data_IF_499330879672
#
_entry.id   IF_499330879672
#
_cell.length_a   1.000
_cell.length_b   1.000
_cell.length_c   1.000
_cell.angle_alpha   90.00
_cell.angle_beta   90.00
_cell.angle_gamma   90.00
#
_symmetry.space_group_name_H-M   'P 1'
#
loop_
_entity.id
_entity.type
_entity.pdbx_description
1 polymer ?
#
# COMPACT_ATOMS: atom_id res chain seq x y z
N UNK A 1 33.01 44.60 26.71
CA UNK A 1 32.45 43.54 26.33
C UNK A 1 30.87 43.92 26.74
N UNK A 2 30.43 43.90 28.04
CA UNK A 2 29.30 43.78 28.68
C UNK A 2 28.14 44.35 27.91
N UNK A 3 28.54 45.92 27.09
CA UNK A 3 27.44 46.30 26.58
C UNK A 3 27.08 45.53 25.14
N UNK A 4 27.95 45.01 24.53
CA UNK A 4 27.72 44.42 22.91
C UNK A 4 26.89 43.02 23.40
N UNK A 5 27.06 42.16 24.93
CA UNK A 5 26.38 40.60 25.09
C UNK A 5 25.00 41.47 25.39
N UNK A 6 24.50 42.08 26.06
CA UNK A 6 23.29 43.37 26.32
C UNK A 6 22.40 43.14 25.10
N UNK A 7 23.21 43.96 24.06
CA UNK A 7 22.37 44.30 22.95
C UNK A 7 22.46 43.18 21.90
N UNK A 8 22.96 41.75 22.14
CA UNK A 8 22.90 40.42 21.58
C UNK A 8 21.71 39.88 22.53
N UNK A 9 21.96 39.96 23.92
CA UNK A 9 20.37 39.25 24.46
C UNK A 9 18.82 40.04 24.40
N UNK A 10 19.18 41.57 24.53
CA UNK A 10 18.00 42.23 23.58
C UNK A 10 17.34 41.88 22.34
N UNK A 11 18.14 42.15 21.40
CA UNK A 11 17.85 41.09 19.95
C UNK A 11 16.94 39.75 19.75
N UNK A 12 17.51 38.79 20.46
CA UNK A 12 17.42 37.62 20.82
C UNK A 12 16.27 37.58 21.02
N UNK A 13 15.93 38.12 22.25
CA UNK A 13 14.34 38.47 23.01
C UNK A 13 13.21 38.81 22.07
N UNK A 14 13.72 40.04 21.27
CA UNK A 14 12.80 40.28 20.07
C UNK A 14 12.31 39.78 19.31
N UNK A 15 13.19 38.17 18.43
CA UNK A 15 12.91 37.21 17.86
C UNK A 15 11.89 36.60 17.86
N UNK A 16 10.96 36.43 19.35
CA UNK A 16 10.11 35.37 20.01
C UNK A 16 8.38 36.17 20.01
N UNK A 17 8.55 37.78 19.36
CA UNK A 17 6.90 38.36 19.27
C UNK A 17 6.84 36.97 18.26
N UNK A 18 6.40 36.21 18.33
CA UNK A 18 4.97 35.45 17.70
C UNK A 18 4.22 36.15 17.13
N UNK A 19 3.68 37.21 16.51
CA UNK A 19 2.73 38.05 15.93
C UNK A 19 1.76 36.92 15.68
N UNK A 20 0.90 37.19 16.55
CA UNK A 20 -0.68 36.53 16.23
C UNK A 20 -1.43 36.53 14.63
N UNK A 21 -0.93 36.25 13.68
CA UNK A 21 -1.33 36.16 12.73
C UNK A 21 -2.60 36.19 12.60
N UNK A 22 -3.92 37.19 12.54
CA UNK A 22 -5.01 37.49 12.07
C UNK A 22 -4.79 37.21 10.95
N UNK A 23 -6.23 35.83 10.87
CA UNK A 23 -6.09 34.95 8.87
C UNK A 23 -7.55 35.56 9.00
N UNK A 24 -7.38 36.03 7.74
CA UNK A 24 -8.71 36.73 6.82
C UNK A 24 -9.18 35.69 5.87
N UNK A 25 -10.58 35.25 5.30
CA UNK A 25 -11.02 33.79 4.81
C UNK A 25 -10.69 34.36 3.64
N UNK A 26 -9.72 35.21 2.92
CA UNK A 26 -8.85 34.89 1.64
C UNK A 26 -7.79 34.32 1.78
N UNK A 27 -7.28 34.87 3.32
CA UNK A 27 -5.78 34.14 3.66
C UNK A 27 -5.76 32.86 3.83
N UNK A 28 -7.13 32.59 4.62
CA UNK A 28 -7.63 30.84 4.45
C UNK A 28 -7.66 30.03 3.14
N UNK A 29 -8.59 30.79 2.43
CA UNK A 29 -8.47 30.32 0.98
C UNK A 29 -7.33 29.75 0.17
N UNK A 30 -6.25 31.01 0.46
CA UNK A 30 -5.29 30.61 -0.10
C UNK A 30 -3.56 29.47 0.33
N UNK A 31 -4.18 30.08 1.54
CA UNK A 31 -3.16 28.59 2.81
C UNK A 31 -3.91 27.59 1.99
N UNK A 32 -4.69 27.09 2.25
CA UNK A 32 -5.34 25.92 1.43
C UNK A 32 -5.11 25.11 0.18
N UNK A 33 -5.42 26.37 -1.03
CA UNK A 33 -5.39 25.88 -2.08
C UNK A 33 -3.56 25.38 -2.43
N UNK A 34 -2.65 26.14 -1.06
CA UNK A 34 -1.08 25.26 -1.66
C UNK A 34 -1.20 24.74 -0.62
N UNK A 35 -1.98 24.28 0.81
CA UNK A 35 -1.45 23.35 1.56
C UNK A 35 -2.04 22.45 1.59
N UNK A 36 -3.04 22.08 1.20
CA UNK A 36 -4.36 21.11 1.59
C UNK A 36 -3.74 20.05 0.96
N UNK A 37 -3.89 18.87 2.01
CA UNK A 37 -3.56 17.53 1.88
C UNK A 37 -4.67 16.71 0.78
N UNK A 38 -5.53 17.08 0.72
CA UNK A 38 -6.74 16.19 -0.32
C UNK A 38 -6.59 17.12 -1.91
N UNK A 39 -6.25 18.12 -2.00
CA UNK A 39 -5.92 18.85 -3.11
C UNK A 39 -4.34 18.25 -3.50
N UNK A 40 -3.27 18.13 -2.60
CA UNK A 40 -1.85 17.92 -2.99
C UNK A 40 -2.02 16.06 -3.62
N UNK A 41 -2.90 15.18 -3.06
CA UNK A 41 -3.56 13.92 -3.48
C UNK A 41 -4.55 14.05 -4.99
N UNK A 42 -4.97 14.87 -4.69
CA UNK A 42 -6.14 14.81 -6.12
C UNK A 42 -5.18 15.45 -7.38
N UNK A 43 -3.64 16.21 -6.78
CA UNK A 43 -2.66 16.04 -8.04
C UNK A 43 -1.60 15.58 -8.20
N UNK A 44 -1.65 14.51 -7.02
CA UNK A 44 -0.31 13.36 -7.54
C UNK A 44 -1.41 12.09 -8.31
N UNK A 45 -2.57 12.17 -8.45
CA UNK A 45 -3.69 11.08 -8.96
C UNK A 45 -3.66 11.40 -10.09
N UNK A 46 -3.38 13.11 -10.81
CA UNK A 46 -3.40 13.32 -12.34
C UNK A 46 -2.19 12.91 -12.82
N UNK A 47 -0.91 13.17 -12.06
CA UNK A 47 0.50 12.62 -12.32
C UNK A 47 0.04 11.04 -12.43
N UNK A 48 -0.78 10.61 -12.02
CA UNK A 48 -0.18 8.92 -12.00
C UNK A 48 -1.15 8.63 -13.48
N UNK A 49 -2.34 9.42 -13.27
CA UNK A 49 -2.87 9.45 -15.07
C UNK A 49 -1.78 9.81 -15.98
N UNK A 50 -1.39 10.37 -15.79
CA UNK A 50 -0.41 11.11 -16.84
C UNK A 50 0.76 9.46 -17.16
N UNK A 51 1.26 9.53 -15.94
CA UNK A 51 1.62 8.20 -16.17
C UNK A 51 1.29 6.94 -16.68
N UNK A 52 0.38 7.20 -16.68
CA UNK A 52 -0.38 5.70 -17.08
C UNK A 52 -1.00 5.73 -18.97
N UNK A 53 -0.79 7.17 -19.21
CA UNK A 53 -1.02 7.17 -20.54
C UNK A 53 0.48 6.76 -20.79
N UNK A 54 1.40 7.29 -20.52
CA UNK A 54 2.37 7.08 -20.89
C UNK A 54 3.09 5.63 -20.99
N UNK A 55 2.48 4.99 -19.90
CA UNK A 55 2.80 3.72 -19.86
C UNK A 55 1.64 2.60 -21.25
N UNK A 56 0.36 2.90 -21.42
CA UNK A 56 -0.59 2.35 -22.56
C UNK A 56 0.34 2.96 -23.72
N UNK A 57 0.84 4.12 -23.87
CA UNK A 57 1.93 3.95 -25.16
C UNK A 57 3.11 2.57 -24.66
N UNK A 58 3.86 2.52 -24.17
CA UNK A 58 4.68 1.64 -24.09
C UNK A 58 3.73 0.15 -24.54
N UNK A 59 2.78 -0.77 -24.60
CA UNK A 59 2.24 -1.69 -25.61
C UNK A 59 2.26 -1.29 -26.94
N UNK A 60 2.79 -0.26 -27.74
CA UNK A 60 3.15 -0.89 -29.07
C UNK A 60 4.62 -1.40 -28.88
N UNK A 61 5.64 -0.78 -27.78
CA UNK A 61 6.88 -0.95 -27.90
C UNK A 61 7.44 -2.46 -27.94
N UNK A 62 8.30 -3.18 -28.05
CA UNK A 62 8.59 -4.87 -27.78
C UNK A 62 8.80 -4.99 -26.01
N UNK A 63 8.36 -5.76 -25.75
CA UNK A 63 8.02 -6.11 -24.10
C UNK A 63 9.55 -7.46 -23.93
N UNK A 64 10.05 -7.43 -23.06
CA UNK A 64 11.14 -8.08 -22.60
C UNK A 64 11.45 -8.65 -21.29
N UNK A 65 10.80 -9.79 -21.26
CA UNK A 65 10.63 -10.21 -19.99
C UNK A 65 11.76 -11.31 -19.74
N UNK A 66 12.31 -11.67 -19.06
CA UNK A 66 13.61 -12.94 -18.39
C UNK A 66 12.57 -13.88 -17.30
N UNK A 67 12.76 -14.76 -17.07
CA UNK A 67 12.19 -15.76 -16.18
C UNK A 67 13.19 -16.66 -15.45
N UNK A 68 13.76 -16.78 -14.52
CA UNK A 68 15.03 -17.67 -13.67
C UNK A 68 14.36 -18.46 -12.95
N UNK A 69 14.26 -19.72 -12.91
CA UNK A 69 14.04 -20.84 -12.06
C UNK A 69 15.31 -21.96 -11.44
N UNK A 70 15.04 -22.14 -10.16
CA UNK A 70 15.85 -22.77 -10.12
C UNK A 70 15.62 -23.92 -9.02
N UNK A 71 15.55 -25.17 -9.49
CA UNK A 71 14.61 -26.12 -8.37
C UNK A 71 15.68 -27.52 -8.38
N UNK A 72 15.77 -27.71 -7.05
CA UNK A 72 16.02 -28.34 -6.19
C UNK A 72 15.94 -29.64 -5.98
N UNK A 73 15.98 -30.64 -6.66
CA UNK A 73 15.31 -31.92 -6.28
C UNK A 73 16.19 -32.91 -5.30
N UNK A 74 15.01 -33.73 -4.52
CA UNK A 74 15.91 -34.18 -3.34
C UNK A 74 16.77 -35.59 -4.23
N UNK A 75 15.80 -36.14 -5.46
CA UNK A 75 16.29 -37.41 -6.17
C UNK A 75 17.10 -36.92 -7.52
N UNK A 76 17.72 -37.61 -7.74
CA UNK A 76 18.26 -37.84 -8.99
C UNK A 76 17.24 -38.05 -9.84
N UNK A 77 17.36 -37.53 -11.38
CA UNK A 77 16.27 -38.49 -12.14
C UNK A 77 17.21 -39.18 -13.48
N UNK A 78 16.93 -40.35 -13.50
CA UNK A 78 17.23 -41.25 -14.17
C UNK A 78 16.91 -41.51 -14.77
N UNK A 79 17.06 -41.64 -16.37
CA UNK A 79 16.16 -42.24 -17.36
C UNK A 79 16.71 -43.70 -17.43
N UNK A 80 17.29 -44.42 -16.69
CA UNK A 80 17.25 -46.21 -16.42
C UNK A 80 16.30 -46.25 -15.57
N UNK A 81 15.55 -47.10 -14.94
CA UNK A 81 15.01 -47.40 -13.55
C UNK A 81 16.12 -48.40 -12.93
N UNK A 82 15.75 -48.87 -12.00
CA UNK A 82 17.07 -49.44 -10.91
C UNK A 82 17.38 -50.63 -11.36
N UNK A 83 16.00 -51.47 -11.63
CA UNK A 83 15.79 -52.77 -12.32
C UNK A 83 16.59 -52.62 -14.05
N UNK A 84 16.80 -52.19 -14.58
CA UNK A 84 17.64 -51.77 -15.58
C UNK A 84 19.15 -51.37 -15.28
N UNK A 85 19.72 -50.74 -14.57
CA UNK A 85 21.06 -50.77 -14.34
C UNK A 85 20.95 -51.70 -13.24
N UNK A 86 20.82 -52.08 -12.30
CA UNK A 86 20.96 -53.37 -11.75
C UNK A 86 20.96 -54.77 -13.22
N UNK A 87 20.33 -54.70 -14.00
CA UNK A 87 20.55 -55.65 -15.57
C UNK A 87 21.64 -55.20 -16.24
N UNK A 88 22.12 -54.33 -16.45
CA UNK A 88 22.88 -53.68 -17.44
C UNK A 88 24.25 -53.99 -16.50
N UNK A 89 24.28 -53.80 -15.30
CA UNK A 89 25.89 -53.59 -14.72
C UNK A 89 26.06 -55.43 -14.04
N UNK A 90 25.03 -55.83 -14.19
CA UNK A 90 25.20 -57.78 -14.15
C UNK A 90 25.52 -58.52 -15.22
N UNK A 91 24.67 -57.93 -16.64
CA UNK A 91 24.73 -58.54 -17.96
C UNK A 91 25.63 -59.90 -17.90
N UNK A 92 27.08 -59.26 -17.87
CA UNK A 92 28.43 -60.17 -18.10
C UNK A 92 28.41 -61.27 -16.95
N UNK A 93 27.82 -60.96 -15.71
CA UNK A 93 28.04 -61.77 -14.94
C UNK A 93 26.92 -62.94 -15.23
N UNK A 94 25.74 -62.06 -15.16
CA UNK A 94 24.61 -63.30 -15.81
C UNK A 94 24.54 -64.17 -16.86
N UNK A 95 25.21 -63.59 -17.76
CA UNK A 95 25.29 -64.60 -19.18
C UNK A 95 26.36 -65.50 -19.22
N UNK A 96 27.81 -64.98 -18.65
CA UNK A 96 28.46 -66.02 -18.15
C UNK A 96 28.25 -67.33 -17.21
N UNK A 97 27.48 -66.97 -16.28
CA UNK A 97 26.97 -67.75 -15.26
C UNK A 97 26.63 -68.74 -15.92
N UNK A 98 25.44 -68.52 -16.54
CA UNK A 98 24.42 -69.64 -17.84
C UNK A 98 25.21 -70.24 -18.04
N UNK A 99 25.99 -69.25 -19.23
CA UNK A 99 26.87 -70.55 -20.27
C UNK A 99 28.03 -71.50 -19.12
N UNK A 100 28.45 -70.84 -18.22
CA UNK A 100 29.17 -71.37 -17.09
C UNK A 100 28.43 -73.09 -16.45
N UNK A 101 27.18 -72.79 -16.21
CA UNK A 101 26.45 -74.10 -15.92
C UNK A 101 26.11 -74.81 -16.75
N UNK A 102 25.95 -74.25 -18.17
CA UNK A 102 25.66 -75.42 -19.47
C UNK A 102 27.03 -76.29 -19.93
N UNK A 103 28.31 -75.38 -19.78
CA UNK A 103 29.31 -76.21 -20.07
C UNK A 103 29.82 -77.35 -18.88
N UNK A 104 29.45 -76.71 -17.72
CA UNK A 104 30.00 -77.72 -16.54
C UNK A 104 28.92 -78.86 -16.50
N UNK A 105 27.62 -78.59 -16.87
CA UNK A 105 26.61 -79.66 -17.19
C UNK A 105 26.55 -80.68 -18.28
N UNK A 106 27.80 -80.18 -19.43
CA UNK A 106 27.91 -80.78 -20.96
C UNK A 106 29.33 -81.87 -20.23
N UNK A 107 30.17 -80.96 -19.81
CA UNK A 107 31.72 -81.74 -19.37
C UNK A 107 30.70 -82.71 -18.23
N UNK A 108 30.15 -82.83 -17.55
CA UNK A 108 29.88 -83.82 -16.60
C UNK A 108 29.31 -85.04 -17.52
N UNK A 109 28.25 -84.65 -17.79
CA UNK A 109 27.59 -86.02 -18.77
C UNK A 109 28.46 -86.32 -19.68
N UNK A 110 29.33 -85.67 -20.48
CA UNK A 110 30.61 -86.45 -21.20
C UNK A 110 31.57 -87.15 -20.31
N UNK A 111 31.75 -86.99 -19.16
CA UNK A 111 32.40 -87.55 -18.24
C UNK A 111 32.06 -88.93 -17.71
N UNK A 112 30.47 -88.24 -17.66
CA UNK A 112 30.00 -89.65 -17.23
C UNK A 112 29.72 -90.82 -17.95
N UNK A 113 29.83 -90.44 -19.52
CA UNK A 113 29.64 -91.58 -20.80
C UNK A 113 30.98 -91.96 -21.13
N UNK A 114 31.84 -91.78 -20.29
CA UNK A 114 33.50 -92.33 -19.99
C UNK A 114 34.01 -91.76 -21.31
N UNK A 115 33.85 -90.41 -22.54
CA UNK A 115 34.41 -89.89 -23.28
C UNK A 115 35.21 -89.15 -22.65
N UNK A 116 35.24 -88.03 -21.77
CA UNK A 116 36.54 -87.74 -20.58
C UNK A 116 36.70 -88.20 -20.04
N UNK A 117 37.93 -88.17 -19.23
CA UNK A 117 38.38 -88.18 -17.88
C UNK A 117 37.87 -87.22 -17.00
N UNK A 118 37.52 -87.37 -15.99
CA UNK A 118 36.90 -86.75 -14.52
C UNK A 118 37.58 -85.71 -14.16
N UNK A 119 38.35 -86.33 -14.60
CA UNK A 119 40.10 -84.79 -14.20
C UNK A 119 40.05 -83.87 -15.41
N UNK A 120 39.92 -84.45 -16.48
CA UNK A 120 40.19 -83.65 -17.40
C UNK A 120 38.77 -82.18 -17.59
N UNK A 121 37.82 -83.05 -17.65
CA UNK A 121 36.03 -82.04 -17.25
C UNK A 121 36.48 -81.18 -16.30
N UNK A 122 37.12 -81.64 -15.32
CA UNK A 122 37.14 -80.25 -13.68
C UNK A 122 38.34 -79.38 -14.48
N UNK A 123 39.39 -79.92 -15.23
CA UNK A 123 40.40 -79.01 -15.59
C UNK A 123 39.98 -77.75 -16.65
N UNK A 124 39.09 -78.51 -17.54
CA UNK A 124 38.37 -77.53 -18.49
C UNK A 124 36.80 -76.69 -18.23
N UNK A 125 36.26 -77.07 -16.84
CA UNK A 125 34.88 -76.12 -15.99
C UNK A 125 35.53 -75.37 -15.38
N UNK A 126 36.93 -75.50 -14.66
CA UNK A 126 38.05 -74.67 -14.60
C UNK A 126 38.39 -73.49 -15.19
N UNK A 127 38.58 -73.43 -16.21
CA UNK A 127 39.53 -72.99 -17.67
C UNK A 127 38.30 -71.86 -17.84
N UNK A 128 37.25 -72.67 -18.26
CA UNK A 128 35.99 -72.18 -18.60
C UNK A 128 35.41 -71.02 -17.81
N UNK A 129 35.56 -71.14 -15.96
CA UNK A 129 34.98 -70.44 -15.35
C UNK A 129 36.01 -69.74 -14.68
N UNK A 130 37.09 -69.42 -15.11
CA UNK A 130 38.39 -68.55 -14.71
C UNK A 130 38.23 -67.25 -16.52
N UNK A 131 38.26 -68.29 -17.64
CA UNK A 131 37.75 -67.03 -18.63
C UNK A 131 36.35 -66.47 -18.50
N UNK A 132 35.57 -67.13 -18.05
CA UNK A 132 33.91 -66.70 -18.17
C UNK A 132 34.11 -65.23 -17.39
N UNK A 133 34.52 -65.63 -15.83
CA UNK A 133 34.34 -64.61 -14.88
C UNK A 133 35.08 -63.51 -15.31
N UNK A 134 36.54 -63.63 -16.31
CA UNK A 134 36.99 -62.46 -16.76
C UNK A 134 36.09 -61.37 -17.77
N UNK A 135 35.74 -62.39 -18.55
CA UNK A 135 34.32 -61.55 -19.64
C UNK A 135 33.08 -61.16 -19.27
N UNK A 136 32.66 -61.93 -18.13
CA UNK A 136 31.86 -60.91 -17.25
C UNK A 136 32.21 -59.79 -16.98
N UNK A 137 33.31 -59.94 -15.75
CA UNK A 137 33.87 -58.76 -15.71
C UNK A 137 34.20 -57.38 -16.81
N UNK A 138 34.41 -57.85 -17.93
CA UNK A 138 34.61 -56.41 -18.96
C UNK A 138 33.10 -56.10 -19.38
N UNK A 139 32.37 -57.22 -19.64
CA UNK A 139 30.86 -56.56 -19.77
C UNK A 139 30.48 -55.87 -19.09
N UNK A 140 30.95 -56.45 -17.78
CA UNK A 140 29.96 -55.49 -16.44
C UNK A 140 30.32 -54.58 -16.38
N UNK A 141 31.78 -53.88 -16.58
CA UNK A 141 32.29 -52.94 -16.54
C UNK A 141 31.66 -52.52 -17.52
N UNK A 142 31.48 -52.36 -18.93
CA UNK A 142 31.15 -52.35 -20.19
C UNK A 142 29.60 -51.02 -19.83
N UNK A 143 28.68 -52.01 -19.24
CA UNK A 143 27.18 -52.03 -18.33
C UNK A 143 27.47 -51.33 -17.83
N UNK A 144 28.54 -50.76 -16.50
CA UNK A 144 28.64 -49.93 -15.75
C UNK A 144 28.95 -48.27 -16.14
N UNK A 145 29.85 -48.44 -17.64
CA UNK A 145 29.99 -47.16 -17.65
C UNK A 145 29.30 -46.52 -19.13
N UNK A 146 27.88 -47.51 -19.43
CA UNK A 146 26.66 -47.22 -20.06
C UNK A 146 25.31 -46.58 -19.27
N UNK A 147 25.47 -47.20 -17.47
CA UNK A 147 24.77 -46.74 -16.88
C UNK A 147 25.06 -44.92 -16.55
N UNK A 148 26.39 -44.59 -15.95
CA UNK A 148 27.45 -44.30 -15.78
C UNK A 148 27.34 -42.67 -16.64
N UNK A 149 27.41 -43.21 -18.05
CA UNK A 149 27.02 -41.98 -19.35
C UNK A 149 25.67 -41.80 -19.51
N UNK A 150 24.51 -42.27 -18.89
CA UNK A 150 23.00 -41.99 -19.31
C UNK A 150 22.47 -41.45 -17.42
N UNK A 151 23.54 -41.34 -16.80
CA UNK A 151 23.33 -40.45 -15.25
C UNK A 151 23.54 -39.33 -16.04
N UNK A 152 22.06 -38.50 -15.63
CA UNK A 152 22.06 -37.00 -15.47
C UNK A 152 22.04 -36.61 -13.92
N UNK A 153 22.80 -35.74 -13.54
CA UNK A 153 22.95 -35.41 -12.28
C UNK A 153 21.76 -33.83 -12.65
N UNK A 154 20.36 -34.05 -12.29
CA UNK A 154 19.20 -33.31 -11.86
C UNK A 154 18.47 -32.45 -10.74
N UNK A 155 19.77 -32.73 -9.72
CA UNK A 155 19.52 -32.87 -8.05
C UNK A 155 19.40 -30.98 -8.29
N UNK A 156 19.87 -30.12 -9.28
CA UNK A 156 20.19 -28.74 -9.26
C UNK A 156 20.32 -28.37 -10.79
N UNK A 157 18.19 -27.96 -11.08
CA UNK A 157 18.56 -27.52 -12.65
C UNK A 157 18.66 -26.07 -12.36
N UNK A 158 19.20 -25.05 -13.27
CA UNK A 158 18.99 -23.98 -13.11
C UNK A 158 18.54 -23.58 -14.54
N UNK A 159 17.02 -22.96 -14.94
CA UNK A 159 16.69 -22.45 -16.04
C UNK A 159 16.20 -21.03 -16.08
N UNK A 160 17.07 -20.37 -17.23
CA UNK A 160 16.52 -19.06 -17.60
C UNK A 160 16.32 -18.69 -19.07
N UNK A 161 15.00 -18.53 -19.14
CA UNK A 161 14.21 -18.16 -20.50
C UNK A 161 13.95 -16.60 -20.62
N UNK A 162 14.46 -15.59 -21.55
CA UNK A 162 14.27 -14.68 -22.18
C UNK A 162 13.43 -14.40 -23.41
N UNK A 163 12.04 -13.94 -23.17
CA UNK A 163 11.27 -13.83 -24.09
C UNK A 163 10.68 -12.16 -24.74
N UNK A 164 10.90 -11.98 -25.56
CA UNK A 164 10.56 -11.05 -26.28
C UNK A 164 9.49 -10.89 -27.18
N UNK A 165 8.51 -9.68 -26.52
CA UNK A 165 6.88 -10.57 -27.17
C UNK A 165 6.98 -8.53 -27.75
N UNK A 166 6.54 -8.51 -29.27
CA UNK A 166 5.88 -7.97 -29.94
C UNK A 166 4.54 -7.71 -30.42
N UNK A 167 3.30 -7.10 -30.04
CA UNK A 167 2.24 -7.29 -30.67
C UNK A 167 2.22 -6.64 -31.82
N UNK A 168 1.54 -7.03 -33.16
CA UNK A 168 1.75 -6.38 -34.04
C UNK A 168 0.60 -6.06 -34.55
N UNK A 169 -0.61 -6.49 -33.95
CA UNK A 169 -2.25 -6.05 -34.52
C UNK A 169 -2.64 -7.25 -32.99
N UNK A 170 -3.59 -6.25 -32.06
CA UNK A 170 -4.43 -7.04 -31.25
C UNK A 170 -5.93 -6.33 -31.54
N UNK A 171 -6.11 -6.25 -32.90
CA UNK A 171 -7.29 -5.80 -33.33
C UNK A 171 -7.81 -4.65 -32.54
N UNK A 172 -7.78 -3.63 -32.14
CA UNK A 172 -7.54 -2.30 -32.15
C UNK A 172 -7.44 -2.32 -30.17
N UNK A 173 -7.16 -3.31 -29.79
CA UNK A 173 -7.23 -3.12 -28.49
C UNK A 173 -6.14 -2.21 -27.81
N UNK A 174 -5.13 -1.60 -28.23
CA UNK A 174 -4.08 -1.26 -27.83
C UNK A 174 -4.57 0.60 -27.93
N UNK A 175 -4.85 0.83 -29.61
CA UNK A 175 -5.87 2.02 -29.76
C UNK A 175 -6.54 2.04 -28.46
N UNK A 176 -8.20 1.20 -28.10
CA UNK A 176 -8.90 1.57 -26.98
C UNK A 176 -8.44 1.73 -25.66
N UNK A 177 -7.50 0.79 -25.27
CA UNK A 177 -6.48 1.32 -24.51
C UNK A 177 -5.77 2.54 -23.91
N UNK A 178 -5.35 2.83 -24.87
CA UNK A 178 -4.97 4.35 -25.34
C UNK A 178 -5.44 5.38 -25.02
N UNK A 179 -6.78 5.42 -25.51
CA UNK A 179 -7.46 6.54 -25.44
C UNK A 179 -8.72 6.23 -23.48
N UNK A 180 -8.77 4.92 -23.58
CA UNK A 180 -8.81 4.90 -22.32
C UNK A 180 -8.21 6.00 -21.05
N UNK A 181 -6.57 5.82 -21.55
CA UNK A 181 -5.96 6.00 -20.63
C UNK A 181 -6.25 7.53 -21.00
N UNK A 182 -6.03 7.91 -21.77
CA UNK A 182 -6.41 9.89 -21.97
C UNK A 182 -7.25 10.30 -21.12
N UNK A 183 -8.51 9.48 -21.68
CA UNK A 183 -10.12 9.68 -20.84
C UNK A 183 -9.83 10.22 -19.16
N UNK A 184 -9.07 8.73 -18.91
CA UNK A 184 -8.77 8.84 -17.40
C UNK A 184 -7.73 10.01 -17.25
N UNK A 185 -7.41 10.35 -17.64
CA UNK A 185 -5.89 11.90 -17.65
C UNK A 185 -7.05 13.24 -17.56
N UNK A 186 -7.34 13.02 -18.60
CA UNK A 186 -9.00 14.40 -18.44
C UNK A 186 -9.51 14.08 -17.08
N UNK A 187 -10.17 12.97 -16.84
CA UNK A 187 -11.03 13.15 -15.70
C UNK A 187 -10.29 13.04 -14.66
N UNK A 188 -9.00 12.91 -14.44
CA UNK A 188 -8.13 13.15 -13.19
C UNK A 188 -7.82 14.53 -13.39
N UNK A 189 -8.11 15.46 -14.16
CA UNK A 189 -8.07 16.96 -14.38
C UNK A 189 -9.29 17.53 -14.15
N UNK A 190 -10.39 17.01 -14.42
CA UNK A 190 -11.31 17.79 -14.34
C UNK A 190 -11.75 17.21 -12.26
N UNK A 191 -11.36 16.19 -11.80
CA UNK A 191 -11.80 15.74 -10.31
C UNK A 191 -10.90 17.04 -9.81
N UNK A 192 -9.47 17.30 -10.07
CA UNK A 192 -8.93 18.65 -9.12
C UNK A 192 -9.65 19.73 -9.22
N UNK A 193 -10.21 19.72 -10.33
CA UNK A 193 -11.20 21.33 -10.20
C UNK A 193 -12.64 21.14 -9.27
N UNK A 194 -13.08 19.41 -9.33
CA UNK A 194 -14.06 19.73 -8.33
C UNK A 194 -13.62 19.71 -6.76
N UNK A 195 -12.47 18.98 -6.59
CA UNK A 195 -11.68 19.12 -5.36
C UNK A 195 -11.30 20.42 -4.73
N UNK A 196 -10.58 20.99 -6.13
CA UNK A 196 -10.57 22.55 -5.30
C UNK A 196 -12.00 23.30 -4.89
N UNK A 197 -12.96 22.83 -6.01
CA UNK A 197 -14.18 23.98 -5.17
C UNK A 197 -14.96 23.38 -4.09
N UNK A 198 -14.63 22.19 -3.95
CA UNK A 198 -14.93 21.28 -2.45
C UNK A 198 -14.07 21.57 -1.61
N UNK A 199 -12.78 21.94 -1.83
CA UNK A 199 -11.95 22.59 -0.36
C UNK A 199 -12.25 23.99 -0.19
N UNK A 200 -12.56 24.92 -1.37
CA UNK A 200 -12.83 26.37 -1.10
C UNK A 200 -14.01 26.48 -0.25
N UNK A 201 -14.93 25.61 -0.20
CA UNK A 201 -16.36 25.21 0.59
C UNK A 201 -16.33 25.42 1.30
N UNK A 202 -15.70 23.88 2.08
CA UNK A 202 -15.17 24.04 3.22
C UNK A 202 -14.62 24.62 3.86
N UNK A 203 -13.91 25.34 3.49
CA UNK A 203 -12.92 26.27 4.29
C UNK A 203 -14.14 27.11 4.69
N UNK A 204 -14.75 28.06 3.61
CA UNK A 204 -15.96 28.69 3.72
C UNK A 204 -16.52 28.62 4.71
N UNK A 205 -16.86 27.26 5.15
CA UNK A 205 -17.49 26.52 6.10
C UNK A 205 -17.32 26.89 7.24
N UNK A 206 -15.84 26.49 7.07
CA UNK A 206 -14.83 26.09 8.63
C UNK A 206 -14.40 27.65 9.26
N UNK A 207 -14.44 28.76 8.35
CA UNK A 207 -14.29 30.03 8.68
C UNK A 207 -15.48 30.43 9.59
N UNK A 208 -16.54 30.42 8.75
CA UNK A 208 -17.87 31.03 9.51
C UNK A 208 -18.28 30.20 10.51
N UNK A 209 -18.06 29.29 10.54
CA UNK A 209 -18.45 28.20 11.73
C UNK A 209 -17.44 28.41 12.76
N UNK A 210 -16.04 29.12 13.13
CA UNK A 210 -15.33 29.80 13.65
C UNK A 210 -15.86 31.02 14.54
N UNK A 211 -16.15 31.47 13.30
CA UNK A 211 -16.84 32.90 13.79
C UNK A 211 -18.60 32.73 15.02
N UNK A 212 -19.09 31.78 14.12
CA UNK A 212 -20.39 31.86 14.90
C UNK A 212 -20.38 30.84 15.91
N UNK A 213 -19.36 29.97 16.34
CA UNK A 213 -18.91 29.23 17.83
C UNK A 213 -18.31 30.40 18.95
N UNK A 214 -17.31 31.13 18.10
CA UNK A 214 -16.93 32.47 19.09
C UNK A 214 -18.48 33.21 19.65
N UNK A 215 -18.97 33.92 18.89
CA UNK A 215 -20.17 34.34 18.84
C UNK A 215 -21.26 33.96 19.98
N UNK A 216 -21.32 32.41 20.01
CA UNK A 216 -21.92 31.34 20.92
C UNK A 216 -21.34 31.56 22.44
N UNK A 217 -19.85 31.57 22.04
CA UNK A 217 -19.24 31.42 23.72
C UNK A 217 -19.47 32.98 24.54
N UNK A 218 -19.72 34.02 23.60
CA UNK A 218 -19.76 35.17 24.55
C UNK A 218 -21.10 35.18 24.83
N UNK A 219 -22.04 34.91 23.65
CA UNK A 219 -23.69 34.95 24.65
C UNK A 219 -23.67 34.25 25.95
N UNK A 220 -22.74 32.68 25.75
CA UNK A 220 -22.37 32.06 27.05
C UNK A 220 -22.30 32.39 28.20
N UNK A 221 -21.24 33.28 28.05
CA UNK A 221 -20.68 33.81 28.62
C UNK A 221 -21.40 35.10 29.27
N UNK A 222 -22.13 36.21 28.39
CA UNK A 222 -23.19 37.04 28.96
C UNK A 222 -24.39 36.20 29.54
N UNK A 223 -24.99 35.42 29.46
CA UNK A 223 -25.84 34.85 30.31
C UNK A 223 -25.26 33.97 30.89
N UNK A 224 -24.41 33.68 31.72
CA UNK A 224 -23.23 33.04 32.81
C UNK A 224 -23.37 34.72 33.74
N UNK A 225 -22.37 35.44 33.10
CA UNK A 225 -22.89 36.95 34.00
C UNK A 225 -24.00 37.24 34.69
N UNK A 226 -25.28 37.09 33.47
CA UNK A 226 -26.53 37.11 34.32
C UNK A 226 -27.31 36.32 35.12
N UNK A 227 -26.97 35.11 35.13
CA UNK A 227 -27.68 34.14 36.08
C UNK A 227 -26.37 33.93 37.29
N UNK A 228 -25.20 34.48 37.50
CA UNK A 228 -24.64 34.95 38.79
C UNK A 228 -25.07 35.22 39.38
N UNK A 229 -25.44 36.96 38.53
CA UNK A 229 -25.97 38.34 39.17
C UNK A 229 -26.77 38.12 39.84
N UNK A 230 -28.14 37.21 39.62
CA UNK A 230 -29.44 36.74 39.66
C UNK A 230 -29.86 35.85 41.01
N UNK A 231 -28.38 34.77 40.92
CA UNK A 231 -28.24 33.92 42.06
C UNK A 231 -27.31 35.02 43.47
N UNK A 232 -26.44 35.85 43.23
CA UNK A 232 -26.51 36.71 44.27
C UNK A 232 -27.48 37.95 44.97
N UNK A 233 -28.68 37.92 44.01
CA UNK A 233 -29.96 39.06 44.49
C UNK A 233 -30.50 37.94 45.37
N UNK A 234 -31.21 36.66 44.34
CA UNK A 234 -31.87 35.93 45.40
C UNK A 234 -31.22 35.28 46.94
N UNK A 235 -29.17 35.15 46.94
CA UNK A 235 -29.24 34.98 48.20
C UNK A 235 -29.03 35.72 49.37
N UNK A 236 -29.07 37.08 48.86
CA UNK A 236 -29.83 38.23 49.49
C UNK A 236 -30.78 38.32 50.16
N UNK A 237 -31.84 37.96 48.92
CA UNK A 237 -33.55 37.94 49.49
C UNK A 237 -33.40 36.83 50.09
N UNK A 238 -32.82 35.82 50.44
CA UNK A 238 -33.06 34.52 51.30
C UNK A 238 -32.69 35.00 52.89
N UNK A 239 -31.15 35.69 52.56
CA UNK A 239 -30.96 36.11 54.21
C UNK A 239 -31.89 37.42 54.24
N UNK A 240 -32.68 37.90 53.96
CA UNK A 240 -33.56 39.65 54.26
C UNK A 240 -35.09 38.01 54.81
N UNK A 241 -35.34 36.99 55.05
CA UNK A 241 -36.45 36.01 54.30
C UNK A 241 -37.18 36.58 53.24
N UNK A 242 -37.05 37.21 52.39
CA UNK A 242 -37.98 37.39 51.28
C UNK A 242 -37.86 36.12 50.09
N UNK A 243 -37.08 35.55 50.25
CA UNK A 243 -37.11 34.16 49.27
C UNK A 243 -36.54 32.88 50.19
N UNK A 244 -37.11 31.42 49.71
CA UNK A 244 -36.81 30.39 50.15
C UNK A 244 -35.61 29.90 50.39
N UNK A 245 -34.78 28.94 50.60
CA UNK A 245 -33.74 28.18 50.59
C UNK A 245 -34.39 27.37 49.12
N UNK A 246 -35.33 26.69 48.90
CA UNK A 246 -35.89 26.14 47.54
C UNK A 246 -35.54 26.72 46.35
N UNK A 247 -35.79 28.14 46.48
CA UNK A 247 -35.58 28.74 45.24
C UNK A 247 -34.05 29.51 45.29
N UNK A 248 -33.09 29.44 46.13
CA UNK A 248 -31.96 29.64 46.08
C UNK A 248 -31.17 28.52 44.93
N UNK A 249 -31.83 27.10 45.81
CA UNK A 249 -31.43 25.61 44.95
C UNK A 249 -31.63 25.93 43.66
N UNK A 250 -32.71 26.03 42.94
CA UNK A 250 -33.07 26.39 41.64
C UNK A 250 -32.03 27.37 40.62
N UNK A 251 -31.68 28.61 41.66
CA UNK A 251 -31.02 29.47 40.85
C UNK A 251 -29.81 29.12 40.32
N UNK A 252 -29.10 27.59 41.51
CA UNK A 252 -27.91 27.26 41.36
C UNK A 252 -27.47 26.25 40.79
N UNK A 253 -29.05 25.95 40.40
CA UNK A 253 -29.22 24.40 39.59
C UNK A 253 -28.51 25.66 38.28
N UNK A 254 -29.16 26.27 37.85
CA UNK A 254 -29.44 27.08 36.70
C UNK A 254 -27.79 27.83 36.17
N UNK A 255 -26.90 27.83 37.25
CA UNK A 255 -25.63 28.76 37.04
C UNK A 255 -24.87 27.62 36.37
N UNK A 256 -25.31 26.29 37.08
CA UNK A 256 -24.26 25.32 36.69
C UNK A 256 -24.56 24.75 35.46
N UNK A 257 -25.76 25.11 34.80
CA UNK A 257 -26.13 24.68 33.75
C UNK A 257 -25.62 25.61 32.40
N UNK A 258 -25.66 27.06 32.60
CA UNK A 258 -25.23 28.15 31.92
C UNK A 258 -23.31 28.12 32.11
N UNK A 259 -22.50 27.31 33.22
CA UNK A 259 -21.35 26.90 33.07
C UNK A 259 -21.00 26.09 32.17
N UNK A 260 -22.05 24.91 32.18
CA UNK A 260 -21.47 23.89 31.01
C UNK A 260 -21.70 24.26 29.77
N UNK A 261 -22.53 25.05 29.54
CA UNK A 261 -23.16 25.96 28.17
C UNK A 261 -21.94 27.08 27.88
N UNK A 262 -21.20 27.39 28.72
CA UNK A 262 -19.89 28.00 28.17
C UNK A 262 -18.87 26.84 28.30
N UNK A 263 -18.42 25.58 29.07
CA UNK A 263 -17.79 24.74 28.69
C UNK A 263 -17.82 24.35 27.65
N UNK A 264 -18.84 24.18 26.98
CA UNK A 264 -19.32 23.65 25.57
C UNK A 264 -19.11 24.35 24.62
N UNK A 265 -19.33 25.55 24.50
CA UNK A 265 -19.22 26.54 23.55
C UNK A 265 -17.79 26.87 23.36
N UNK A 266 -16.69 26.79 24.60
CA UNK A 266 -15.36 27.02 24.63
C UNK A 266 -14.61 25.87 24.06
N UNK A 267 -14.93 24.46 24.36
CA UNK A 267 -14.61 23.42 23.81
C UNK A 267 -14.72 23.23 21.84
N UNK A 268 -16.19 23.74 21.54
CA UNK A 268 -16.79 23.70 20.55
C UNK A 268 -15.79 24.46 19.59
N UNK A 269 -15.65 25.64 20.11
CA UNK A 269 -14.26 26.86 19.93
C UNK A 269 -12.95 26.55 19.28
N UNK A 270 -12.46 25.71 20.47
CA UNK A 270 -11.03 24.92 20.07
C UNK A 270 -11.40 23.71 18.99
N UNK A 271 -12.41 23.05 18.90
CA UNK A 271 -12.80 22.13 17.90
C UNK A 271 -13.12 22.77 16.74
N UNK A 272 -13.14 23.79 16.49
CA UNK A 272 -13.52 24.76 15.48
C UNK A 272 -11.99 25.14 14.69
N UNK A 273 -11.43 25.68 15.46
CA UNK A 273 -10.20 26.22 15.19
C UNK A 273 -9.38 25.21 14.62
N UNK A 274 -9.51 24.46 15.63
CA UNK A 274 -8.52 22.83 15.00
C UNK A 274 -8.58 22.69 13.40
N UNK A 275 -9.91 22.46 13.21
CA UNK A 275 -10.59 22.16 11.84
C UNK A 275 -10.23 22.93 11.04
N UNK A 276 -10.19 24.03 11.28
CA UNK A 276 -9.56 25.13 10.01
C UNK A 276 -8.33 25.11 9.94
N UNK A 277 -7.73 25.13 10.81
CA UNK A 277 -5.92 24.93 10.66
C UNK A 277 -5.63 23.30 9.92
N UNK A 278 -6.46 22.71 10.22
CA UNK A 278 -6.39 21.17 9.30
C UNK A 278 -6.36 21.27 7.36
N UNK A 279 -7.68 22.27 7.31
CA UNK A 279 -7.63 22.60 6.21
C UNK A 279 -7.11 23.31 5.65
N UNK A 280 -6.47 24.57 6.49
CA UNK A 280 -5.62 24.92 5.58
C UNK A 280 -3.97 24.62 5.69
N UNK A 281 -3.63 23.43 6.49
CA UNK A 281 -2.47 22.71 6.50
C UNK A 281 -1.56 23.47 7.49
N UNK A 282 -2.51 23.79 8.64
CA UNK A 282 -1.74 24.21 9.39
C UNK A 282 -1.06 23.16 10.57
N UNK A 283 -0.17 23.64 11.51
CA UNK A 283 0.18 22.62 12.90
C UNK A 283 -1.48 22.96 13.84
N UNK A 284 -2.10 21.62 14.51
CA UNK A 284 -3.41 21.78 15.20
C UNK A 284 -3.76 22.49 16.37
N UNK A 285 -2.19 23.01 16.58
CA UNK A 285 -2.11 23.08 17.91
C UNK A 285 -1.83 24.82 18.13
N UNK A 286 -1.69 25.56 16.94
CA UNK A 286 -1.66 26.91 16.57
C UNK A 286 -2.96 27.69 17.24
N UNK A 287 -2.95 28.59 17.70
CA UNK A 287 -4.12 29.57 18.71
C UNK A 287 -4.07 30.73 16.95
N UNK A 288 -4.99 30.31 16.36
CA UNK A 288 -5.20 31.37 15.39
C UNK A 288 -6.31 32.12 15.67
N UNK A 289 -6.65 33.64 15.27
CA UNK A 289 -7.31 34.35 15.34
C UNK A 289 -7.90 35.14 13.65
N UNK A 290 -9.51 35.40 13.70
CA UNK A 290 -9.94 35.45 12.44
C UNK A 290 -10.39 36.64 13.19
N UNK A 291 -9.86 37.62 11.29
CA UNK A 291 -10.44 39.29 11.71
C UNK A 291 -11.50 39.25 11.54
N UNK A 292 -12.89 38.57 11.19
CA UNK A 292 -14.46 38.67 11.61
C UNK A 292 -14.64 37.78 12.72
N UNK A 293 -13.61 37.34 14.05
CA UNK A 293 -14.16 36.78 15.16
C UNK A 293 -14.73 37.56 15.61
N UNK A 294 -14.67 38.94 15.64
CA UNK A 294 -15.16 39.96 16.96
C UNK A 294 -16.23 40.53 16.08
N UNK A 295 -16.34 40.91 15.08
CA UNK A 295 -16.98 41.51 13.84
C UNK A 295 -18.42 41.83 14.36
N UNK A 296 -18.94 42.65 14.64
CA UNK A 296 -20.89 42.97 15.16
C UNK A 296 -21.16 42.99 13.61
N UNK A 297 -20.55 43.35 12.49
CA UNK A 297 -21.27 44.30 11.32
C UNK A 297 -21.60 42.79 10.44
N UNK A 298 -21.81 41.18 11.09
CA UNK A 298 -22.10 40.17 9.85
C UNK A 298 -23.57 40.32 9.25
N UNK A 299 -23.93 41.50 9.55
CA UNK A 299 -25.53 41.33 9.42
C UNK A 299 -25.74 42.37 8.23
N UNK A 300 -26.09 41.65 6.83
CA UNK A 300 -26.82 41.92 5.75
C UNK A 300 -25.93 42.37 4.45
N UNK A 301 -25.17 41.41 4.30
CA UNK A 301 -25.01 41.03 2.57
C UNK A 301 -26.24 40.15 2.13
N UNK A 302 -27.16 41.15 2.21
CA UNK A 302 -28.14 40.37 0.83
C UNK A 302 -27.32 39.81 -0.44
N UNK A 303 -26.58 39.21 -0.58
CA UNK A 303 -26.09 38.76 -1.64
C UNK A 303 -27.19 38.50 -2.58
N UNK A 304 -27.79 39.59 -3.62
CA UNK A 304 -28.79 39.24 -4.46
C UNK A 304 -27.83 38.55 -5.41
N UNK A 305 -28.21 36.66 -4.96
CA UNK A 305 -28.27 35.63 -5.78
C UNK A 305 -28.54 36.02 -7.11
N UNK A 306 -28.01 36.37 -8.24
CA UNK A 306 -27.91 37.09 -9.64
C UNK A 306 -28.57 35.66 -9.88
N UNK A 307 -29.48 35.47 -10.45
CA UNK A 307 -30.13 34.40 -11.37
C UNK A 307 -28.83 33.59 -11.90
N UNK A 308 -28.12 32.74 -12.07
CA UNK A 308 -26.97 32.03 -12.04
C UNK A 308 -27.84 31.35 -13.75
N UNK A 309 -27.38 31.81 -14.68
CA UNK A 309 -27.99 31.18 -16.07
C UNK A 309 -27.88 29.41 -15.72
N UNK A 310 -28.57 29.04 -15.83
CA UNK A 310 -28.58 27.36 -15.55
C UNK A 310 -28.10 26.34 -16.84
N UNK A 311 -28.28 27.47 -17.90
CA UNK A 311 -26.99 26.87 -18.87
C UNK A 311 -25.74 27.02 -18.57
N UNK A 312 -25.38 28.09 -18.46
CA UNK A 312 -23.72 28.26 -18.10
C UNK A 312 -23.16 27.61 -17.12
N UNK A 313 -24.11 27.26 -15.53
CA UNK A 313 -24.10 26.57 -14.80
C UNK A 313 -23.79 24.96 -15.22
N UNK A 314 -24.66 24.40 -16.40
CA UNK A 314 -24.91 23.09 -16.73
C UNK A 314 -23.05 23.07 -17.34
N UNK A 315 -22.50 23.68 -18.50
CA UNK A 315 -21.50 23.89 -19.15
C UNK A 315 -20.04 23.35 -18.21
N UNK A 316 -20.16 24.16 -17.09
CA UNK A 316 -19.21 24.86 -15.96
C UNK A 316 -19.02 24.10 -15.17
N UNK A 317 -19.72 22.43 -14.38
CA UNK A 317 -19.82 21.91 -13.85
C UNK A 317 -18.94 20.67 -13.69
N UNK A 318 -17.84 21.01 -13.33
CA UNK A 318 -16.98 19.47 -12.86
C UNK A 318 -17.54 18.27 -13.05
N UNK A 319 -18.29 18.09 -12.33
CA UNK A 319 -18.99 16.93 -11.62
C UNK A 319 -20.02 16.07 -13.17
N UNK A 320 -20.64 17.31 -14.15
CA UNK A 320 -21.09 16.52 -15.57
C UNK A 320 -20.16 16.07 -16.32
N UNK A 321 -18.53 17.15 -16.46
CA UNK A 321 -18.14 17.27 -17.44
C UNK A 321 -16.88 15.74 -17.14
N UNK A 322 -17.09 14.96 -15.38
CA UNK A 322 -16.55 13.97 -15.36
C UNK A 322 -17.67 12.90 -15.51
N UNK A 323 -18.75 12.97 -16.31
CA UNK A 323 -19.93 12.33 -16.58
C UNK A 323 -19.91 11.94 -18.02
N UNK A 324 -19.44 13.21 -18.31
CA UNK A 324 -19.43 13.45 -19.99
C UNK A 324 -18.17 12.67 -20.91
N UNK A 325 -16.89 12.22 -19.81
CA UNK A 325 -16.04 11.67 -20.19
C UNK A 325 -15.87 9.99 -20.39
#
# INVERSE_FOLDING_TARGET
MIQRFLLIVLTCCAATAQAQQTLSLDSCRAMALRNNKTLSAARLQQDMAHYKVKAAKTKYLPHISALGGYELTSREISLLSDEQKGALSSAGTHATGALQSDITSALTGLAQQGAISPELANGLGNLFGQVGSKLGSVVDGVGQKVVDALRTDTRQMFAVSVMLTQPIYMGGGIIAANRMAKIGEEMAANNIEATTQATLHSIDQAYWMVVSVNHKKQLAESYLNVVKKLDDDVQKMIAEGVATRADGLKVAVKVNEAEMSLTQAENGLALSKMLLCQLCGLPVENDVQLEDENSNDLIETTATVEKADNSVAMENRPELKLLDN
#
